data_IF_601252003219
#
_entry.id   IF_601252003219
#
_cell.length_a   1.000
_cell.length_b   1.000
_cell.length_c   1.000
_cell.angle_alpha   90.00
_cell.angle_beta   90.00
_cell.angle_gamma   90.00
#
_symmetry.space_group_name_H-M   'P 1'
#
loop_
_entity.id
_entity.type
_entity.pdbx_description
1 polymer ?
#
# COMPACT_ATOMS: atom_id res chain seq x y z
N UNK A 1 -49.10 22.87 -1.70
CA UNK A 1 -48.52 23.72 -1.93
C UNK A 1 -46.89 23.83 -2.38
N UNK A 2 -46.41 23.44 -3.53
CA UNK A 2 -45.25 22.25 -3.79
C UNK A 2 -43.94 23.95 -3.40
N UNK A 3 -42.94 23.28 -2.56
CA UNK A 3 -41.98 24.53 -2.48
C UNK A 3 -40.69 24.01 -3.33
N UNK A 4 -40.32 24.33 -4.62
CA UNK A 4 -39.71 24.15 -5.85
C UNK A 4 -38.22 24.89 -5.55
N UNK A 5 -37.36 23.80 -4.89
CA UNK A 5 -35.62 24.30 -4.35
C UNK A 5 -35.02 24.97 -5.28
N UNK A 6 -34.14 25.65 -5.50
CA UNK A 6 -33.59 25.64 -6.78
C UNK A 6 -32.37 25.07 -6.96
N UNK A 7 -31.88 24.37 -7.78
CA UNK A 7 -31.25 23.44 -8.16
C UNK A 7 -29.50 24.65 -8.09
N UNK A 8 -28.93 24.50 -7.57
CA UNK A 8 -27.75 25.40 -8.04
C UNK A 8 -27.39 24.33 -8.89
N UNK A 9 -26.89 24.57 -10.31
CA UNK A 9 -26.19 24.29 -11.81
C UNK A 9 -24.53 24.75 -10.61
N UNK A 10 -24.04 23.62 -10.55
CA UNK A 10 -22.28 23.83 -10.26
C UNK A 10 -22.10 23.42 -11.83
N UNK A 11 -21.63 24.68 -12.13
CA UNK A 11 -21.04 25.02 -13.47
C UNK A 11 -19.58 23.61 -13.75
N UNK A 12 -19.90 22.66 -14.54
CA UNK A 12 -18.83 22.25 -15.05
C UNK A 12 -18.38 22.71 -15.94
N UNK A 13 -16.74 23.64 -15.59
CA UNK A 13 -15.87 24.61 -15.99
C UNK A 13 -14.85 23.80 -15.99
N UNK A 14 -14.38 22.69 -17.11
CA UNK A 14 -12.63 22.53 -17.10
C UNK A 14 -12.97 21.67 -18.19
N UNK A 15 -12.93 21.83 -19.41
CA UNK A 15 -12.50 20.86 -20.26
C UNK A 15 -11.08 20.58 -20.25
N UNK A 16 -10.54 19.08 -20.01
CA UNK A 16 -9.65 18.82 -19.65
C UNK A 16 -9.20 17.32 -20.60
N UNK A 17 -8.99 17.19 -21.37
CA UNK A 17 -8.69 16.11 -22.51
C UNK A 17 -8.18 14.79 -21.66
N UNK A 18 -8.94 13.41 -22.31
CA UNK A 18 -8.48 11.70 -21.92
C UNK A 18 -7.20 11.35 -21.81
N UNK A 19 -6.07 12.51 -20.87
CA UNK A 19 -4.72 11.79 -20.23
C UNK A 19 -5.14 10.88 -19.21
N UNK A 20 -4.62 9.57 -19.00
CA UNK A 20 -4.78 8.44 -18.23
C UNK A 20 -4.40 9.38 -16.71
N UNK A 21 -5.23 8.81 -16.05
CA UNK A 21 -4.38 9.76 -14.18
C UNK A 21 -3.15 9.03 -13.99
N UNK A 22 -2.60 10.12 -13.45
CA UNK A 22 -1.21 9.97 -13.40
C UNK A 22 -0.95 9.07 -12.04
N UNK A 23 0.28 8.48 -11.84
CA UNK A 23 0.52 7.57 -11.04
C UNK A 23 0.31 7.96 -9.55
N UNK A 24 0.49 8.73 -8.95
CA UNK A 24 0.05 9.74 -7.82
C UNK A 24 -1.26 10.05 -7.20
N UNK A 25 -2.51 10.12 -8.94
CA UNK A 25 -3.76 10.13 -8.62
C UNK A 25 -4.10 8.65 -8.65
N UNK A 26 -3.95 7.38 -9.43
CA UNK A 26 -3.93 6.21 -8.85
C UNK A 26 -3.58 5.81 -7.73
N UNK A 27 -2.40 6.11 -7.36
CA UNK A 27 -2.01 5.46 -5.55
C UNK A 27 -2.96 6.28 -4.63
N UNK A 28 -3.55 7.72 -4.70
CA UNK A 28 -4.39 8.52 -3.67
C UNK A 28 -5.62 7.70 -3.45
N UNK A 29 -6.03 7.27 -5.01
CA UNK A 29 -7.36 6.10 -5.19
C UNK A 29 -7.76 4.83 -4.39
N UNK A 30 -6.18 4.41 -4.56
CA UNK A 30 -6.56 2.98 -3.80
C UNK A 30 -6.52 2.77 -2.39
N UNK A 31 -7.75 2.26 -1.98
CA UNK A 31 -8.41 1.77 -1.36
C UNK A 31 -6.61 1.36 -0.10
N UNK A 32 -6.51 0.32 -0.54
CA UNK A 32 -5.22 -0.59 -0.23
C UNK A 32 -4.22 0.51 0.02
N UNK A 33 -3.53 2.15 -0.72
CA UNK A 33 -2.72 2.39 0.49
C UNK A 33 -3.56 2.95 1.19
N UNK A 34 -4.58 3.49 1.36
CA UNK A 34 -5.44 4.41 2.46
C UNK A 34 -5.45 3.55 3.56
N UNK A 35 -5.48 2.14 3.90
CA UNK A 35 -6.03 1.55 4.59
C UNK A 35 -4.44 1.41 4.95
N UNK A 36 -3.08 1.13 4.44
CA UNK A 36 -1.69 1.19 4.67
C UNK A 36 -1.35 2.05 5.84
N UNK A 37 -2.08 3.06 5.04
CA UNK A 37 -1.15 4.48 5.36
C UNK A 37 -2.27 4.19 6.99
N UNK A 38 -3.19 4.51 7.20
CA UNK A 38 -4.19 4.41 8.32
C UNK A 38 -3.47 3.21 9.35
N UNK A 39 -2.87 2.13 8.99
CA UNK A 39 -2.91 1.19 9.79
C UNK A 39 -1.33 1.71 9.90
N UNK A 40 -0.80 1.93 9.50
CA UNK A 40 0.88 2.59 10.22
C UNK A 40 0.79 3.82 11.25
N UNK A 41 -0.73 4.77 10.96
CA UNK A 41 -0.68 5.94 11.79
C UNK A 41 -1.40 5.16 13.30
N UNK A 42 -1.95 4.14 13.04
CA UNK A 42 -2.41 3.53 14.70
C UNK A 42 -1.47 2.55 14.89
N UNK A 43 -0.10 2.07 14.19
CA UNK A 43 0.35 0.98 14.94
C UNK A 43 1.60 0.84 14.82
N UNK A 44 2.53 1.95 13.45
CA UNK A 44 3.59 1.85 13.64
C UNK A 44 4.75 2.03 14.37
N UNK A 45 4.45 2.47 15.92
CA UNK A 45 5.11 2.04 16.57
C UNK A 45 5.44 1.14 17.32
N UNK A 46 4.18 0.11 17.20
CA UNK A 46 4.58 -0.74 17.97
C UNK A 46 5.33 -1.77 16.61
N UNK A 47 4.64 -1.84 15.27
CA UNK A 47 6.06 -2.39 14.41
C UNK A 47 7.00 -2.00 13.85
N UNK A 48 7.76 -1.03 15.05
CA UNK A 48 9.07 0.00 15.01
C UNK A 48 9.59 0.56 13.56
N UNK A 49 8.07 0.60 12.56
CA UNK A 49 8.16 2.15 11.99
C UNK A 49 8.45 3.30 12.46
N UNK A 50 9.72 3.79 11.49
CA UNK A 50 9.77 5.46 11.96
C UNK A 50 8.48 6.26 12.20
N UNK A 51 8.55 7.39 13.07
CA UNK A 51 7.63 8.18 13.43
C UNK A 51 7.62 9.06 12.27
N UNK A 52 8.85 8.79 11.52
CA UNK A 52 8.87 10.36 10.25
C UNK A 52 8.57 9.63 9.00
N UNK A 53 8.35 8.65 9.22
CA UNK A 53 7.28 8.15 7.93
C UNK A 53 5.41 8.53 7.93
N UNK A 54 5.50 9.33 7.12
CA UNK A 54 4.02 10.00 6.84
C UNK A 54 3.41 9.92 5.68
N UNK A 55 2.14 10.07 5.29
CA UNK A 55 1.85 9.81 3.75
C UNK A 55 2.33 10.28 2.53
N UNK A 56 3.47 11.45 2.95
CA UNK A 56 3.74 12.22 1.96
C UNK A 56 5.29 11.45 1.41
N UNK A 57 5.77 11.04 2.43
CA UNK A 57 6.68 9.85 2.59
C UNK A 57 6.81 8.78 1.74
N UNK A 58 5.70 8.09 1.94
CA UNK A 58 5.17 6.83 1.32
C UNK A 58 4.77 7.26 -0.02
N UNK A 59 3.81 8.26 -0.64
CA UNK A 59 3.64 9.09 -1.69
C UNK A 59 4.64 9.17 -2.82
N UNK A 60 5.41 9.59 -1.99
CA UNK A 60 6.98 10.67 -2.74
C UNK A 60 8.02 9.09 -3.09
N UNK A 61 8.02 8.26 -2.09
CA UNK A 61 8.81 6.80 -2.12
C UNK A 61 8.43 6.01 -3.72
N UNK A 62 6.74 5.77 -3.52
CA UNK A 62 6.43 5.06 -4.90
C UNK A 62 5.65 5.58 -5.92
N UNK A 63 6.55 6.88 -5.86
CA UNK A 63 7.34 7.42 -7.03
C UNK A 63 8.55 7.57 -7.66
N UNK A 64 9.21 6.69 -6.85
CA UNK A 64 10.91 6.42 -7.54
C UNK A 64 11.14 5.53 -8.52
N UNK A 65 11.93 5.44 -9.54
CA UNK A 65 12.13 4.38 -10.42
C UNK A 65 11.96 2.84 -9.15
N UNK A 66 12.71 2.84 -8.15
CA UNK A 66 12.76 1.99 -7.29
C UNK A 66 12.65 2.28 -5.95
N UNK A 67 11.27 2.17 -5.81
CA UNK A 67 10.47 2.24 -4.19
C UNK A 67 11.68 1.31 -3.07
N UNK A 68 12.16 1.60 -1.97
CA UNK A 68 12.47 0.86 -1.29
C UNK A 68 11.94 0.94 0.53
N UNK A 69 11.13 2.15 0.42
CA UNK A 69 9.98 1.93 1.93
C UNK A 69 9.07 0.97 2.06
N UNK A 70 8.55 0.61 0.83
CA UNK A 70 7.22 -0.19 0.85
C UNK A 70 7.64 -1.60 1.26
N UNK A 71 9.08 -1.95 0.67
CA UNK A 71 10.09 -3.27 1.29
C UNK A 71 10.48 -3.35 2.68
N UNK A 72 10.87 -2.38 3.68
CA UNK A 72 11.05 -2.14 4.39
C UNK A 72 10.02 -1.51 5.69
N UNK A 73 8.57 -1.21 4.83
CA UNK A 73 7.31 -1.76 5.75
C UNK A 73 6.99 -3.24 5.79
N UNK A 74 7.35 -4.03 4.42
CA UNK A 74 6.30 -5.18 4.69
C UNK A 74 7.80 -6.19 5.53
N UNK A 75 8.67 -5.78 5.26
CA UNK A 75 9.93 -6.44 6.57
C UNK A 75 9.50 -5.86 8.02
N UNK A 76 8.86 -4.94 8.18
CA UNK A 76 8.54 -4.48 9.59
C UNK A 76 7.21 -5.05 10.02
N UNK A 77 6.38 -5.37 9.22
CA UNK A 77 5.41 -6.40 9.25
C UNK A 77 5.42 -7.69 9.52
N UNK A 78 6.15 -7.94 8.63
CA UNK A 78 6.83 -9.43 8.76
C UNK A 78 7.40 -10.04 10.45
N UNK A 79 8.15 -8.77 10.51
CA UNK A 79 8.88 -9.09 12.34
C UNK A 79 7.34 -9.30 13.13
N UNK A 80 6.81 -8.80 12.70
CA UNK A 80 5.63 -8.50 13.69
C UNK A 80 5.02 -10.14 13.65
N UNK A 81 4.64 -10.52 12.59
CA UNK A 81 3.79 -11.84 12.06
C UNK A 81 4.86 -13.14 12.63
N UNK A 82 5.87 -12.79 12.87
CA UNK A 82 7.02 -14.19 12.43
C UNK A 82 7.59 -14.64 13.93
N UNK A 83 7.80 -15.43 14.22
CA UNK A 83 9.24 -16.07 14.85
C UNK A 83 10.10 -16.67 14.75
N UNK A 84 10.16 -16.09 13.39
CA UNK A 84 11.84 -16.63 12.37
C UNK A 84 12.87 -15.26 13.18
N UNK A 85 14.01 -15.30 13.56
CA UNK A 85 14.68 -14.67 13.81
C UNK A 85 15.96 -14.31 12.97
N UNK A 86 16.80 -13.38 12.72
CA UNK A 86 17.18 -12.99 11.57
C UNK A 86 16.42 -12.65 10.18
N UNK A 87 15.23 -11.90 10.00
CA UNK A 87 14.84 -11.74 8.95
C UNK A 87 15.37 -10.41 8.36
N UNK A 88 15.96 -10.84 7.59
CA UNK A 88 16.44 -9.42 6.03
C UNK A 88 15.55 -9.21 5.33
N UNK A 89 15.97 -7.81 4.08
CA UNK A 89 15.20 -7.94 3.13
C UNK A 89 15.55 -9.25 1.83
N UNK A 90 16.80 -10.10 2.56
CA UNK A 90 17.05 -11.08 1.32
C UNK A 90 16.28 -12.56 1.36
N UNK A 91 15.56 -12.26 2.54
CA UNK A 91 14.31 -13.54 2.81
C UNK A 91 12.91 -12.95 2.91
N UNK A 92 12.89 -11.52 2.53
CA UNK A 92 11.17 -11.37 2.66
C UNK A 92 10.94 -12.21 1.83
N UNK A 93 10.86 -12.46 0.58
CA UNK A 93 10.10 -13.16 -0.16
C UNK A 93 9.56 -14.57 0.03
N UNK A 94 10.83 -14.89 0.44
CA UNK A 94 10.36 -16.53 0.69
C UNK A 94 9.45 -16.60 1.74
N UNK A 95 9.77 -15.63 3.12
CA UNK A 95 9.41 -15.77 3.98
C UNK A 95 7.83 -15.26 4.03
N UNK A 96 7.60 -13.91 3.43
CA UNK A 96 6.16 -13.92 3.37
C UNK A 96 5.45 -14.55 2.49
N UNK A 97 6.18 -15.45 1.28
CA UNK A 97 5.17 -16.47 0.85
C UNK A 97 4.74 -18.06 1.56
N UNK A 98 5.68 -18.12 2.12
CA UNK A 98 5.35 -18.97 2.97
C UNK A 98 4.01 -18.77 4.77
N UNK A 99 4.82 -17.53 5.24
CA UNK A 99 3.37 -16.84 5.98
C UNK A 99 1.78 -17.12 4.80
N UNK A 100 2.06 -16.68 4.02
CA UNK A 100 0.72 -16.39 2.80
C UNK A 100 0.41 -18.20 2.91
N UNK A 101 1.34 -19.49 2.19
CA UNK A 101 0.82 -20.74 2.38
C UNK A 101 0.41 -21.07 3.42
N UNK A 102 0.67 -20.76 4.53
CA UNK A 102 0.42 -21.04 5.69
C UNK A 102 -0.65 -20.76 6.43
N UNK A 103 -1.42 -19.53 6.22
CA UNK A 103 -2.44 -18.87 6.78
C UNK A 103 -3.70 -18.28 5.44
N UNK A 104 -3.17 -17.76 4.14
CA UNK A 104 -4.28 -17.75 3.16
C UNK A 104 -3.67 -18.32 2.11
N UNK A 105 -3.62 -19.21 1.40
CA UNK A 105 -2.98 -19.96 0.20
C UNK A 105 -3.84 -19.74 -0.91
N UNK A 106 -5.12 -19.36 -0.80
CA UNK A 106 -5.47 -19.13 -2.32
C UNK A 106 -5.19 -17.10 -2.29
N UNK A 107 -4.76 -16.20 -1.11
CA UNK A 107 -4.68 -15.23 -1.50
C UNK A 107 -3.21 -14.97 -1.50
N UNK A 108 -2.43 -15.65 -1.85
CA UNK A 108 -0.70 -15.75 -1.99
C UNK A 108 -0.22 -14.63 -3.20
N UNK A 109 -0.05 -13.42 -3.04
CA UNK A 109 0.79 -12.92 -3.91
C UNK A 109 1.97 -13.02 -4.59
N UNK A 110 2.83 -13.77 -3.58
CA UNK A 110 3.79 -14.06 -3.91
C UNK A 110 4.30 -15.42 -4.74
N UNK A 111 3.34 -16.27 -5.48
CA UNK A 111 3.23 -17.28 -5.89
C UNK A 111 3.58 -18.32 -5.07
N UNK A 112 3.66 -19.67 -6.00
CA UNK A 112 4.33 -20.84 -5.34
C UNK A 112 5.96 -21.04 -5.30
N UNK A 113 6.42 -22.50 -4.26
CA UNK A 113 7.30 -22.78 -4.45
C UNK A 113 8.10 -22.89 -5.90
N UNK A 114 7.20 -23.46 -6.91
CA UNK A 114 7.29 -23.41 -8.03
C UNK A 114 7.65 -22.40 -9.18
N UNK A 115 6.74 -21.44 -8.73
CA UNK A 115 6.78 -20.35 -9.46
C UNK A 115 6.55 -19.09 -8.38
N UNK A 116 7.85 -18.77 -7.97
CA UNK A 116 8.03 -17.30 -7.28
C UNK A 116 7.59 -16.31 -7.71
N UNK A 117 6.89 -15.09 -6.90
CA UNK A 117 6.47 -13.91 -7.39
C UNK A 117 7.71 -12.89 -6.25
N UNK A 118 8.58 -12.26 -7.52
CA UNK A 118 9.46 -11.09 -6.12
C UNK A 118 8.56 -9.87 -5.52
N UNK A 119 8.92 -9.57 -4.45
CA UNK A 119 7.96 -7.91 -4.15
C UNK A 119 8.52 -6.43 -4.98
N UNK A 120 9.51 -6.83 -5.55
CA UNK A 120 10.04 -5.94 -6.19
C UNK A 120 10.38 -5.96 -7.64
#
# INVERSE_FOLDING_TARGET
>A
RTFAMPSHKRAISGDGGDEPPSILHRIRNMWQFANLCQWIYMFGKAARIDDAIDIEEIETDCLKPQPTLLSDIALALLKLVSTHRGLTPDVLDHQLRRQYLAKAPKQNPFGSEINPVSFS
#
